data_IF_168939597907
#
_entry.id   IF_168939597907
#
_cell.length_a   1.000
_cell.length_b   1.000
_cell.length_c   1.000
_cell.angle_alpha   90.00
_cell.angle_beta   90.00
_cell.angle_gamma   90.00
#
_symmetry.space_group_name_H-M   'P 1'
#
loop_
_entity.id
_entity.type
_entity.pdbx_description
1 polymer ?
#
# COMPACT_ATOMS: atom_id res chain seq x y z
N UNK A 1 11.04 15.06 -19.69
CA UNK A 1 10.03 14.19 -18.92
C UNK A 1 8.90 15.35 -18.07
N UNK A 2 7.81 15.57 -18.63
CA UNK A 2 7.19 16.38 -17.92
C UNK A 2 6.70 15.82 -16.45
N UNK A 3 7.21 16.60 -15.38
CA UNK A 3 6.75 16.60 -14.43
C UNK A 3 5.63 17.08 -13.68
N UNK A 4 4.94 18.29 -14.30
CA UNK A 4 3.92 18.85 -13.98
C UNK A 4 2.37 17.73 -14.15
N UNK A 5 1.73 17.42 -13.38
CA UNK A 5 0.43 17.16 -13.76
C UNK A 5 -0.13 17.62 -14.33
N UNK A 6 -1.25 16.52 -15.53
CA UNK A 6 -2.23 17.05 -16.42
C UNK A 6 -3.21 17.45 -15.49
N UNK A 7 -4.66 18.28 -16.04
CA UNK A 7 -5.47 18.93 -15.44
C UNK A 7 -6.40 17.26 -14.76
N UNK A 8 -6.55 16.35 -15.54
CA UNK A 8 -7.50 14.86 -14.41
C UNK A 8 -6.78 14.30 -13.92
N UNK A 9 -5.15 14.35 -13.71
CA UNK A 9 -4.22 14.04 -12.75
C UNK A 9 -4.75 15.36 -11.05
N UNK A 10 -4.62 16.48 -11.95
CA UNK A 10 -5.06 17.61 -10.63
C UNK A 10 -6.28 17.41 -10.16
N UNK A 11 -7.30 16.80 -11.18
CA UNK A 11 -8.83 16.79 -10.25
C UNK A 11 -8.90 15.68 -9.63
N UNK A 12 -8.16 14.16 -9.89
CA UNK A 12 -7.86 13.19 -9.32
C UNK A 12 -7.55 13.45 -7.94
N UNK A 13 -6.56 14.86 -7.66
CA UNK A 13 -5.12 14.33 -6.38
C UNK A 13 -5.73 15.04 -5.63
N UNK A 14 -6.69 16.18 -6.25
CA UNK A 14 -7.79 16.92 -5.24
C UNK A 14 -9.13 16.43 -4.88
N UNK A 15 -9.56 15.66 -5.26
CA UNK A 15 -10.81 14.65 -5.05
C UNK A 15 -9.85 13.96 -3.70
N UNK A 16 -8.88 13.04 -4.04
CA UNK A 16 -8.37 12.52 -2.98
C UNK A 16 -8.04 13.15 -1.88
N UNK A 17 -7.67 14.54 -1.79
CA UNK A 17 -7.14 15.40 -0.72
C UNK A 17 -8.54 15.73 0.18
N UNK A 18 -9.81 16.03 -0.57
CA UNK A 18 -10.82 16.34 0.00
C UNK A 18 -11.76 15.32 0.84
N UNK A 19 -10.94 13.94 0.05
CA UNK A 19 -11.80 13.04 0.63
C UNK A 19 -11.01 12.48 1.92
N UNK A 20 -9.79 12.62 2.00
CA UNK A 20 -8.39 12.79 3.38
C UNK A 20 -8.90 13.71 4.56
N UNK A 21 -9.48 14.80 3.54
CA UNK A 21 -10.11 15.81 4.67
C UNK A 21 -11.21 15.32 5.46
N UNK A 22 -12.18 15.13 4.89
CA UNK A 22 -13.39 13.99 5.56
C UNK A 22 -13.23 13.07 6.19
N UNK A 23 -12.24 12.40 5.50
CA UNK A 23 -12.72 10.59 6.73
C UNK A 23 -11.41 10.24 6.68
N UNK A 24 -9.86 10.73 6.86
CA UNK A 24 -9.17 11.10 7.37
C UNK A 24 -8.13 11.49 8.79
N UNK A 25 -7.54 12.01 9.04
CA UNK A 25 -6.57 12.20 10.32
C UNK A 25 -6.72 11.62 11.49
N UNK A 26 -5.87 11.83 12.16
CA UNK A 26 -5.47 11.47 13.47
C UNK A 26 -6.60 10.91 14.56
N UNK A 27 -7.28 11.49 14.63
CA UNK A 27 -8.43 11.41 15.93
C UNK A 27 -9.40 9.72 15.64
N UNK A 28 -9.67 10.08 13.59
CA UNK A 28 -10.41 9.06 13.58
C UNK A 28 -9.57 7.29 13.83
N UNK A 29 -8.31 7.48 13.10
CA UNK A 29 -7.36 6.70 13.82
C UNK A 29 -7.19 6.33 14.81
N UNK A 30 -7.40 7.29 16.08
CA UNK A 30 -7.73 7.08 17.51
C UNK A 30 -8.65 6.30 17.63
N UNK A 31 -9.52 6.63 17.41
CA UNK A 31 -10.80 5.84 17.19
C UNK A 31 -11.48 4.55 16.52
N UNK A 32 -10.91 4.15 15.64
CA UNK A 32 -10.15 3.11 14.91
C UNK A 32 -9.81 2.09 15.59
N UNK A 33 -8.45 2.38 16.49
CA UNK A 33 -7.57 1.62 16.82
C UNK A 33 -8.34 0.78 17.93
N UNK A 34 -9.30 1.34 18.65
CA UNK A 34 -9.64 0.80 19.87
C UNK A 34 -11.47 -0.49 19.41
N UNK A 35 -11.44 -0.12 17.77
CA UNK A 35 -12.62 -0.99 17.05
C UNK A 35 -12.23 -2.41 17.03
N UNK A 36 -13.27 -3.29 16.91
CA UNK A 36 -13.04 -4.64 16.36
C UNK A 36 -12.77 -4.70 14.70
N UNK A 37 -13.72 -3.73 14.25
CA UNK A 37 -13.61 -4.02 12.82
C UNK A 37 -12.92 -2.63 12.28
N UNK A 38 -11.86 -3.35 11.00
CA UNK A 38 -10.68 -2.21 10.88
C UNK A 38 -10.39 -1.10 9.98
N UNK A 39 -12.12 -2.31 8.77
CA UNK A 39 -12.63 -1.50 7.42
C UNK A 39 -13.77 -0.80 7.75
N UNK A 40 -14.13 0.58 7.36
CA UNK A 40 -15.10 0.85 8.00
C UNK A 40 -16.05 0.95 6.21
N UNK A 41 -16.82 -0.25 6.11
CA UNK A 41 -17.46 -0.05 4.77
C UNK A 41 -18.28 0.81 3.92
N UNK A 42 -19.03 1.97 4.87
CA UNK A 42 -19.34 2.96 4.17
C UNK A 42 -18.32 4.07 3.54
N UNK A 43 -17.10 4.25 4.43
CA UNK A 43 -16.16 5.27 3.87
C UNK A 43 -15.52 4.25 2.41
N UNK A 44 -15.50 2.90 2.23
CA UNK A 44 -14.99 1.78 1.34
C UNK A 44 -15.96 2.11 0.02
N UNK A 45 -17.16 1.58 0.43
CA UNK A 45 -18.62 2.41 -0.68
C UNK A 45 -18.21 3.86 -1.24
N UNK A 46 -18.08 4.64 -0.23
CA UNK A 46 -17.59 6.01 -0.95
C UNK A 46 -15.97 6.21 -2.42
N UNK A 47 -15.27 5.22 -1.86
CA UNK A 47 -13.82 4.76 -2.67
C UNK A 47 -14.28 4.04 -3.37
N UNK A 48 -15.16 3.50 -3.89
CA UNK A 48 -16.16 2.66 -4.97
C UNK A 48 -16.75 3.86 -5.94
N UNK A 49 -17.48 4.79 -5.50
CA UNK A 49 -18.35 5.45 -6.08
C UNK A 49 -17.32 6.70 -6.67
N UNK A 50 -16.29 7.18 -5.92
CA UNK A 50 -14.95 7.71 -6.50
C UNK A 50 -14.24 7.47 -7.51
N UNK A 51 -14.54 5.85 -7.96
CA UNK A 51 -14.02 5.35 -9.00
C UNK A 51 -12.09 4.53 -8.58
N UNK A 52 -11.94 5.05 -7.17
CA UNK A 52 -11.04 4.54 -6.61
C UNK A 52 -10.21 3.03 -6.76
N UNK A 53 -11.23 2.34 -6.97
CA UNK A 53 -11.63 0.96 -6.83
C UNK A 53 -11.36 -0.32 -8.40
N UNK A 54 -11.72 0.86 -9.47
CA UNK A 54 -11.68 0.49 -10.31
C UNK A 54 -10.75 1.58 -11.57
N UNK A 55 -9.56 1.83 -10.49
CA UNK A 55 -8.46 3.03 -11.06
C UNK A 55 -7.57 2.30 -12.22
N UNK A 56 -7.25 0.67 -11.75
CA UNK A 56 -6.09 0.18 -12.66
C UNK A 56 -6.83 -0.78 -13.47
N UNK A 57 -8.57 -1.32 -13.25
CA UNK A 57 -8.93 -2.05 -13.99
C UNK A 57 -9.14 -1.34 -15.78
N UNK A 58 -8.89 -2.42 -16.67
CA UNK A 58 -9.23 -2.12 -17.93
C UNK A 58 -10.83 -1.41 -18.23
N UNK A 59 -10.72 -0.35 -19.45
CA UNK A 59 -12.19 0.22 -19.64
C UNK A 59 -13.22 -1.07 -20.21
N UNK A 60 -12.35 -1.62 -20.59
CA UNK A 60 -13.82 -2.77 -21.16
C UNK A 60 -14.04 -4.24 -21.02
N UNK A 61 -14.06 -3.57 -18.86
CA UNK A 61 -14.12 -4.55 -18.06
C UNK A 61 -15.20 -3.54 -17.33
N UNK A 62 -15.09 -2.34 -17.29
CA UNK A 62 -16.13 -0.89 -16.59
C UNK A 62 -14.87 -0.64 -15.81
N UNK A 63 -13.98 -0.78 -15.58
CA UNK A 63 -12.81 0.28 -14.92
C UNK A 63 -12.51 1.18 -15.72
N UNK A 64 -11.66 2.23 -14.75
CA UNK A 64 -10.98 3.45 -15.52
C UNK A 64 -10.07 3.45 -16.44
N UNK A 65 -9.35 2.19 -16.27
CA UNK A 65 -8.02 2.12 -17.61
C UNK A 65 -7.12 3.17 -17.06
N UNK A 66 -6.92 3.46 -15.85
CA UNK A 66 -5.83 4.44 -15.26
C UNK A 66 -4.52 3.45 -14.91
N UNK A 67 -3.58 4.64 -14.97
CA UNK A 67 -2.27 4.25 -14.32
C UNK A 67 -2.12 4.08 -13.16
N UNK A 68 -0.63 3.49 -13.23
CA UNK A 68 0.11 3.49 -11.72
C UNK A 68 0.25 4.77 -11.15
N UNK A 69 0.70 5.82 -11.82
CA UNK A 69 0.84 7.62 -11.58
C UNK A 69 -0.47 7.78 -10.92
N UNK A 70 -1.54 7.32 -11.36
CA UNK A 70 -2.72 7.66 -10.48
C UNK A 70 -3.14 7.26 -9.78
N UNK A 71 -3.29 5.76 -9.48
CA UNK A 71 -2.82 5.21 -8.23
C UNK A 71 -2.04 5.45 -6.94
N UNK A 72 -0.83 6.26 -7.66
CA UNK A 72 -0.09 7.05 -6.69
C UNK A 72 -0.46 8.47 -6.21
N UNK A 73 -0.72 8.93 -7.10
CA UNK A 73 -1.40 10.34 -6.66
C UNK A 73 -2.56 10.08 -5.32
N UNK A 74 -3.35 9.19 -5.63
CA UNK A 74 -4.51 8.70 -4.83
C UNK A 74 -3.91 8.52 -3.23
N UNK A 75 -2.84 7.24 -3.38
CA UNK A 75 -2.15 6.64 -2.54
C UNK A 75 -1.30 7.65 -1.66
N UNK A 76 -0.70 8.45 -2.02
CA UNK A 76 -0.05 10.15 -1.02
C UNK A 76 -0.91 10.61 -0.26
N UNK A 77 -2.09 11.04 -0.64
CA UNK A 77 -3.18 11.83 -0.08
C UNK A 77 -3.86 11.08 1.14
N UNK A 78 -4.07 9.72 0.75
CA UNK A 78 -4.52 8.72 1.64
C UNK A 78 -3.73 8.64 2.83
N UNK A 79 -1.74 8.25 2.83
CA UNK A 79 -0.82 8.66 3.67
C UNK A 79 -0.95 10.07 4.31
N UNK A 80 -0.94 11.13 3.89
CA UNK A 80 -1.14 12.15 4.33
C UNK A 80 -2.44 12.08 5.58
N UNK A 81 -3.60 11.46 4.99
CA UNK A 81 -4.66 11.76 6.34
C UNK A 81 -4.75 10.22 7.35
N UNK A 82 -3.47 9.67 7.00
CA UNK A 82 -3.51 8.06 8.02
C UNK A 82 -4.44 7.71 7.34
N UNK A 83 -5.33 7.36 6.62
CA UNK A 83 -6.64 6.82 5.99
C UNK A 83 -5.94 5.11 6.09
N UNK A 84 -6.54 4.42 6.62
CA UNK A 84 -5.96 2.89 7.32
C UNK A 84 -6.69 1.83 5.92
N UNK A 85 -8.05 2.13 5.19
CA UNK A 85 -7.97 1.36 4.08
C UNK A 85 -7.41 1.16 3.31
N UNK A 86 -7.28 -0.36 2.78
CA UNK A 86 -5.98 -0.56 1.86
C UNK A 86 -6.78 -0.50 0.51
N UNK A 87 -7.60 0.79 0.09
CA UNK A 87 -7.72 0.91 -0.98
C UNK A 87 -7.04 0.35 -2.88
N UNK A 88 -5.94 1.06 -2.23
CA UNK A 88 -4.41 0.64 -3.62
C UNK A 88 -4.60 -1.00 -3.85
N UNK A 89 -5.09 -2.01 -2.52
CA UNK A 89 -4.40 -3.28 -2.81
C UNK A 89 -5.80 -3.70 -3.24
N UNK A 90 -7.18 -3.43 -3.27
CA UNK A 90 -8.40 -3.86 -3.88
C UNK A 90 -8.23 -2.91 -5.66
N UNK A 91 -7.60 -2.15 -5.61
CA UNK A 91 -7.67 -1.76 -6.70
C UNK A 91 -6.42 -2.80 -7.70
N UNK A 92 -5.64 -3.26 -7.05
CA UNK A 92 -4.66 -3.84 -7.87
C UNK A 92 -5.30 -5.12 -8.01
N UNK A 93 -6.34 -5.56 -7.19
CA UNK A 93 -7.15 -6.92 -7.02
C UNK A 93 -7.95 -7.26 -8.31
N UNK A 94 -8.81 -6.07 -8.13
CA UNK A 94 -9.74 -5.65 -9.77
C UNK A 94 -9.06 -5.24 -11.26
N UNK A 95 -8.13 -5.09 -10.97
CA UNK A 95 -7.44 -5.15 -12.45
C UNK A 95 -6.86 -6.72 -12.72
N UNK A 96 -6.66 -7.50 -11.63
CA UNK A 96 -6.27 -9.16 -11.88
C UNK A 96 -7.46 -9.63 -11.96
N UNK A 97 -8.53 -9.17 -11.66
CA UNK A 97 -9.77 -9.76 -11.73
C UNK A 97 -10.32 -9.88 -13.12
N UNK A 98 -9.82 -8.93 -14.07
CA UNK A 98 -10.30 -8.77 -15.05
C UNK A 98 -11.86 -8.70 -15.49
N UNK A 99 -12.48 -9.31 -16.32
CA UNK A 99 -14.24 -9.23 -16.90
C UNK A 99 -14.62 -10.96 -16.10
N UNK A 100 -14.66 -11.20 -14.83
CA UNK A 100 -14.74 -12.33 -13.75
C UNK A 100 -16.03 -11.60 -13.55
N UNK A 101 -17.18 -12.27 -12.90
CA UNK A 101 -18.43 -12.23 -12.08
C UNK A 101 -18.05 -11.15 -10.91
N UNK A 102 -17.30 -11.31 -10.34
CA UNK A 102 -17.03 -11.07 -9.04
C UNK A 102 -16.45 -9.47 -9.37
N UNK A 103 -15.56 -9.37 -10.35
CA UNK A 103 -15.02 -7.64 -10.64
C UNK A 103 -15.68 -6.55 -10.57
N UNK A 104 -17.22 -6.64 -10.85
CA UNK A 104 -17.96 -5.33 -10.70
C UNK A 104 -18.53 -5.13 -9.19
N UNK A 105 -18.70 -6.08 -8.19
CA UNK A 105 -18.79 -6.15 -6.97
C UNK A 105 -17.62 -5.16 -6.35
N UNK A 106 -16.15 -5.77 -6.65
CA UNK A 106 -14.78 -5.23 -6.19
C UNK A 106 -14.88 -4.22 -6.93
N UNK A 107 -14.91 -3.22 -7.94
CA UNK A 107 -14.95 -2.06 -8.33
C UNK A 107 -15.79 -1.11 -8.09
N UNK A 108 -17.34 -1.62 -7.66
CA UNK A 108 -18.29 -0.43 -6.63
C UNK A 108 -17.82 -0.69 -5.27
N UNK A 109 -17.00 -1.32 -5.02
CA UNK A 109 -16.65 -1.48 -3.34
C UNK A 109 -17.96 -2.66 -3.27
N UNK A 110 -18.73 -3.28 -3.30
CA UNK A 110 -19.81 -4.20 -2.82
C UNK A 110 -19.00 -5.26 -2.13
N UNK A 111 -18.44 -5.45 -2.37
CA UNK A 111 -16.89 -6.83 -2.31
C UNK A 111 -15.84 -5.76 -1.94
N UNK A 112 -15.02 -6.70 -0.94
CA UNK A 112 -13.73 -6.17 -0.39
C UNK A 112 -13.04 -7.83 -0.39
N UNK A 113 -12.07 -7.71 -1.66
CA UNK A 113 -11.40 -8.76 -2.12
C UNK A 113 -9.30 -8.25 -1.85
N UNK A 114 -8.75 -8.86 -0.80
CA UNK A 114 -7.63 -8.43 -1.01
C UNK A 114 -6.25 -9.24 -1.55
N UNK A 115 -5.15 -8.76 -1.56
CA UNK A 115 -3.87 -9.80 -2.27
C UNK A 115 -3.65 -10.51 -0.61
N UNK A 116 -3.17 -11.57 -1.11
CA UNK A 116 -2.59 -12.76 0.07
C UNK A 116 -1.75 -13.69 -1.10
N UNK A 117 -0.07 -12.58 -1.37
CA UNK A 117 0.76 -13.25 -1.85
C UNK A 117 1.45 -13.51 -1.01
N UNK A 118 2.11 -13.65 -0.10
CA UNK A 118 3.24 -13.47 0.91
C UNK A 118 3.16 -14.63 1.89
N UNK A 119 4.39 -15.41 1.84
CA UNK A 119 4.41 -16.96 2.78
C UNK A 119 5.84 -17.01 3.47
N UNK A 120 5.79 -16.81 5.03
CA UNK A 120 6.84 -16.91 5.66
C UNK A 120 7.33 -14.91 6.25
N UNK A 121 7.94 -15.26 6.52
CA UNK A 121 8.27 -14.08 6.89
C UNK A 121 9.37 -13.18 6.68
N UNK A 122 10.09 -13.38 5.26
CA UNK A 122 10.62 -13.07 4.32
C UNK A 122 10.04 -12.68 3.01
N UNK A 123 9.06 -13.04 2.52
CA UNK A 123 8.49 -13.12 1.59
C UNK A 123 8.64 -11.76 0.63
N UNK A 124 8.57 -11.36 -0.51
CA UNK A 124 7.94 -9.75 -1.04
C UNK A 124 6.55 -10.61 -2.23
N UNK A 125 6.34 -12.04 -2.22
CA UNK A 125 4.98 -12.50 -2.78
C UNK A 125 5.29 -13.06 -4.16
N UNK A 126 6.97 -12.67 -4.88
CA UNK A 126 7.32 -12.77 -6.30
C UNK A 126 8.24 -14.57 -6.15
N UNK A 127 8.03 -15.19 -5.15
CA UNK A 127 8.72 -16.33 -5.55
C UNK A 127 7.63 -17.24 -5.51
N UNK A 128 8.72 -18.39 -5.76
CA UNK A 128 7.60 -19.87 -6.28
C UNK A 128 7.19 -19.68 -4.87
N UNK A 129 5.13 -20.17 -4.87
CA UNK A 129 4.38 -20.50 -3.91
C UNK A 129 4.45 -21.37 -3.35
N UNK A 130 4.41 -21.43 -2.02
CA UNK A 130 4.61 -23.16 -1.43
C UNK A 130 3.10 -23.59 -1.30
N UNK A 131 2.20 -22.99 -1.39
CA UNK A 131 0.15 -22.76 -1.44
C UNK A 131 0.07 -23.63 -2.09
N UNK A 132 -0.36 -24.71 -2.43
CA UNK A 132 -0.47 -25.40 -3.29
C UNK A 132 -2.10 -25.71 -4.05
N UNK A 133 -2.58 -25.82 -5.34
CA UNK A 133 -3.68 -25.80 -5.91
C UNK A 133 -3.97 -27.03 -6.94
N UNK A 134 -4.67 -28.02 -6.20
CA UNK A 134 -5.13 -29.39 -7.26
C UNK A 134 -6.26 -29.03 -7.67
N UNK A 135 -6.68 -29.62 -9.01
CA UNK A 135 -8.08 -29.75 -9.20
C UNK A 135 -9.08 -30.28 -8.75
N UNK A 136 -9.91 -30.39 -8.62
CA UNK A 136 -11.41 -30.45 -7.61
C UNK A 136 -12.08 -30.03 -8.59
N UNK A 137 -12.62 -30.96 -9.53
CA UNK A 137 -13.91 -30.71 -10.80
C UNK A 137 -13.42 -29.45 -11.26
N UNK A 138 -14.67 -28.81 -11.50
CA UNK A 138 -14.60 -27.13 -11.81
C UNK A 138 -14.33 -25.86 -11.28
N UNK A 139 -13.42 -26.63 -9.78
CA UNK A 139 -13.06 -25.41 -8.99
C UNK A 139 -11.56 -25.93 -8.47
N UNK A 140 -10.68 -25.20 -8.06
CA UNK A 140 -9.66 -25.88 -7.03
C UNK A 140 -9.58 -25.97 -5.80
N UNK A 141 -8.69 -26.78 -4.99
CA UNK A 141 -8.40 -26.85 -3.97
C UNK A 141 -6.90 -26.84 -3.80
N UNK A 142 -7.70 -25.20 -2.55
CA UNK A 142 -6.10 -24.55 -2.41
C UNK A 142 -5.86 -25.23 -0.87
N UNK A 143 -4.31 -25.75 -0.80
CA UNK A 143 -3.49 -26.01 0.82
C UNK A 143 -2.63 -24.77 0.95
N UNK A 144 -2.73 -24.55 1.88
CA UNK A 144 -0.87 -23.69 2.46
C UNK A 144 -1.50 -22.73 3.39
N UNK A 145 -0.48 -21.78 3.84
CA UNK A 145 -0.59 -20.63 4.94
C UNK A 145 -0.10 -19.44 3.85
N UNK A 146 -0.92 -17.99 3.70
CA UNK A 146 -0.66 -17.09 3.22
C UNK A 146 -0.35 -15.67 4.11
N UNK A 147 0.52 -15.08 4.59
CA UNK A 147 0.97 -14.25 5.57
C UNK A 147 0.80 -12.78 4.79
N UNK A 148 1.36 -12.13 6.03
CA UNK A 148 1.06 -10.50 6.14
C UNK A 148 -0.20 -10.19 5.15
N UNK A 149 -1.15 -10.46 5.70
CA UNK A 149 -2.62 -9.79 4.45
C UNK A 149 -2.96 -8.64 5.81
N UNK A 150 -3.07 -7.62 4.85
CA UNK A 150 -3.46 -6.08 5.55
C UNK A 150 -5.54 -6.60 5.58
N UNK A 151 -5.51 -6.59 7.15
CA UNK A 151 -7.18 -6.75 7.30
C UNK A 151 -7.75 -7.51 7.26
N UNK A 152 -7.16 -8.91 7.43
CA UNK A 152 -7.41 -10.17 7.07
C UNK A 152 -8.96 -10.31 7.65
N UNK A 153 -9.67 -9.89 8.32
CA UNK A 153 -10.74 -10.55 9.05
C UNK A 153 -12.00 -8.99 8.40
N UNK A 154 -11.81 -8.35 7.94
CA UNK A 154 -13.11 -7.53 7.37
C UNK A 154 -13.29 -7.76 5.93
N UNK A 155 -12.79 -8.68 5.61
CA UNK A 155 -12.96 -8.74 3.75
C UNK A 155 -13.67 -10.03 3.36
N UNK A 156 -14.51 -9.98 1.78
CA UNK A 156 -15.46 -11.15 1.50
C UNK A 156 -14.37 -12.12 0.62
N UNK A 157 -12.90 -11.80 0.83
CA UNK A 157 -12.19 -12.89 -0.25
C UNK A 157 -10.82 -12.59 -0.62
N UNK A 158 -9.96 -13.42 -0.94
CA UNK A 158 -8.49 -13.44 -1.54
C UNK A 158 -8.04 -13.89 -2.60
N UNK A 159 -7.25 -12.71 -2.88
CA UNK A 159 -6.71 -13.29 -4.50
C UNK A 159 -5.45 -13.35 -3.85
N UNK A 160 -5.25 -14.89 -4.49
CA UNK A 160 -3.88 -16.14 -3.85
C UNK A 160 -2.42 -16.43 -4.67
N UNK A 161 -1.71 -16.32 -4.83
CA UNK A 161 -0.71 -17.26 -5.67
C UNK A 161 -0.64 -18.56 -5.18
N UNK A 162 -0.83 -19.48 -5.96
CA UNK A 162 -0.35 -21.00 -5.58
C UNK A 162 0.12 -22.09 -6.65
N UNK A 163 0.86 -23.03 -6.53
CA UNK A 163 1.16 -24.00 -7.40
C UNK A 163 0.53 -25.00 -7.68
N UNK A 164 0.92 -25.52 -9.05
CA UNK A 164 0.46 -26.71 -9.89
C UNK A 164 1.38 -26.98 -10.04
N UNK A 165 1.09 -28.28 -10.50
CA UNK A 165 2.03 -29.20 -11.17
C UNK A 165 3.02 -28.84 -12.49
N UNK A 166 1.80 -27.47 -13.24
CA UNK A 166 2.72 -26.90 -14.79
C UNK A 166 3.33 -25.62 -14.58
N UNK A 167 2.93 -24.97 -13.14
CA UNK A 167 3.30 -23.90 -13.22
C UNK A 167 2.74 -22.94 -11.47
N UNK A 168 2.77 -22.01 -11.46
CA UNK A 168 1.89 -20.74 -11.12
C UNK A 168 0.91 -20.90 -11.19
N UNK A 169 -0.52 -20.48 -10.70
CA UNK A 169 -1.59 -19.60 -10.88
C UNK A 169 -2.27 -18.76 -9.89
N UNK A 170 -3.15 -17.75 -10.43
CA UNK A 170 -4.17 -16.98 -9.91
C UNK A 170 -5.20 -17.43 -9.46
N UNK A 171 -5.52 -17.33 -8.01
CA UNK A 171 -7.00 -17.98 -7.73
C UNK A 171 -7.41 -17.27 -6.55
N UNK A 172 -9.22 -16.98 -6.23
CA UNK A 172 -9.67 -16.55 -5.18
C UNK A 172 -10.43 -17.33 -4.54
N UNK A 173 -10.58 -17.27 -3.13
CA UNK A 173 -10.90 -17.51 -2.12
C UNK A 173 -11.93 -17.02 -1.56
N UNK A 174 -12.64 -17.24 -1.08
CA UNK A 174 -14.07 -16.90 -0.21
C UNK A 174 -13.63 -16.87 1.44
N UNK A 175 -13.50 -15.57 1.89
CA UNK A 175 -13.07 -15.40 3.03
C UNK A 175 -13.50 -16.55 4.33
N UNK A 176 -15.02 -16.83 3.88
CA UNK A 176 -15.64 -18.17 4.69
C UNK A 176 -14.94 -19.58 4.98
N UNK A 177 -14.36 -19.76 3.75
CA UNK A 177 -13.64 -20.87 3.36
C UNK A 177 -12.39 -21.15 3.77
N UNK A 178 -11.63 -20.19 4.76
CA UNK A 178 -10.25 -20.43 5.09
C UNK A 178 -10.36 -19.77 6.47
N UNK A 179 -8.97 -20.58 7.22
CA UNK A 179 -9.19 -20.16 7.93
C UNK A 179 -8.30 -18.90 8.51
N UNK A 180 -8.59 -17.65 9.15
CA UNK A 180 -7.91 -16.58 9.23
C UNK A 180 -7.88 -15.95 10.71
N UNK A 181 -6.60 -15.41 10.77
CA UNK A 181 -5.83 -15.44 12.18
C UNK A 181 -5.70 -13.65 11.57
N UNK A 182 -5.80 -12.83 12.74
CA UNK A 182 -5.81 -11.97 12.79
C UNK A 182 -4.71 -10.76 14.38
N UNK A 183 -3.85 -9.91 13.98
CA UNK A 183 -3.52 -9.05 14.86
C UNK A 183 -3.48 -7.96 15.25
N UNK A 184 -3.62 -7.24 15.80
CA UNK A 184 -3.43 -5.57 15.38
C UNK A 184 -2.18 -5.07 15.46
N UNK A 185 -1.78 -4.38 14.66
CA UNK A 185 -0.39 -3.74 14.24
C UNK A 185 -0.29 -2.37 15.48
N UNK A 186 1.17 -1.81 15.28
CA UNK A 186 1.50 -0.57 16.24
C UNK A 186 0.49 0.63 16.09
N UNK A 187 0.45 0.49 14.52
CA UNK A 187 -0.98 1.71 14.06
C UNK A 187 -2.18 1.75 14.60
N UNK A 188 -2.56 0.53 15.11
CA UNK A 188 -4.05 -0.05 15.36
C UNK A 188 -4.35 -0.81 14.01
N UNK A 189 -4.42 -0.77 12.90
CA UNK A 189 -4.49 -1.45 11.98
C UNK A 189 -4.26 -2.96 12.03
N UNK A 190 -4.72 -4.00 11.22
CA UNK A 190 -4.50 -5.24 11.24
C UNK A 190 -3.83 -5.85 10.09
N UNK A 191 -3.34 -7.08 10.82
CA UNK A 191 -2.39 -8.08 9.98
C UNK A 191 -2.34 -9.16 10.24
N UNK A 192 -2.32 -10.10 9.42
CA UNK A 192 -2.65 -11.47 9.70
C UNK A 192 -2.38 -12.71 8.97
N UNK A 193 -2.77 -13.94 8.65
CA UNK A 193 -2.74 -15.14 7.89
C UNK A 193 -3.96 -16.05 7.38
N UNK A 194 -4.02 -16.24 6.56
CA UNK A 194 -4.57 -17.09 6.07
C UNK A 194 -4.52 -18.87 5.81
N UNK A 195 -4.86 -19.76 6.62
CA UNK A 195 -4.50 -20.85 6.18
C UNK A 195 -5.92 -21.75 5.42
N UNK A 196 -5.20 -22.48 4.38
CA UNK A 196 -5.96 -22.76 3.37
C UNK A 196 -5.97 -24.53 3.60
N UNK A 197 -6.68 -25.29 4.39
CA UNK A 197 -7.29 -26.57 3.92
C UNK A 197 -8.55 -27.43 3.36
N UNK A 198 -7.98 -27.50 1.97
CA UNK A 198 -8.66 -28.05 1.06
C UNK A 198 -9.62 -27.11 0.80
N UNK A 199 -9.60 -25.70 0.45
CA UNK A 199 -10.12 -24.55 0.78
C UNK A 199 -11.04 -24.14 -1.33
N UNK A 200 -12.10 -24.24 -1.39
CA UNK A 200 -12.47 -24.01 -2.63
C UNK A 200 -11.97 -22.77 -3.51
N UNK A 201 -11.36 -22.91 -4.38
CA UNK A 201 -11.45 -21.53 -4.95
C UNK A 201 -11.59 -21.67 -6.32
N UNK A 202 -11.56 -20.43 -6.86
CA UNK A 202 -11.68 -20.01 -8.64
C UNK A 202 -10.21 -19.94 -9.11
N UNK A 203 -10.22 -20.20 -10.51
CA UNK A 203 -9.06 -19.55 -10.99
C UNK A 203 -9.47 -18.20 -11.89
N UNK A 204 -8.34 -17.83 -11.36
CA UNK A 204 -8.23 -16.26 -11.85
C UNK A 204 -7.56 -15.60 -12.83
N UNK A 205 -6.01 -16.72 -13.18
CA UNK A 205 -5.42 -16.43 -14.08
C UNK A 205 -5.01 -17.62 -14.27
N UNK A 206 -4.30 -18.82 -15.52
CA UNK A 206 -3.90 -19.66 -15.55
C UNK A 206 -2.46 -19.62 -15.79
N UNK A 207 -1.80 -20.53 -15.75
CA UNK A 207 0.04 -20.82 -15.69
C UNK A 207 0.48 -20.19 -16.54
N UNK A 208 -0.25 -19.53 -17.69
CA UNK A 208 0.36 -18.98 -18.61
C UNK A 208 0.52 -17.22 -18.67
N UNK A 209 -0.44 -17.24 -17.44
CA UNK A 209 -0.93 -15.69 -17.20
C UNK A 209 -0.68 -15.34 -16.02
N UNK A 210 -0.53 -16.09 -15.06
CA UNK A 210 0.05 -15.85 -13.60
C UNK A 210 1.24 -15.02 -13.36
N UNK A 211 2.36 -15.59 -14.24
CA UNK A 211 3.34 -14.70 -13.55
C UNK A 211 3.15 -12.99 -14.53
N UNK A 212 2.70 -12.93 -15.09
CA UNK A 212 2.72 -11.40 -15.75
C UNK A 212 1.34 -10.85 -14.74
N UNK A 213 0.09 -11.42 -14.22
CA UNK A 213 -0.01 -10.68 -13.35
C UNK A 213 0.23 -10.69 -11.78
N UNK A 214 1.19 -11.39 -11.30
CA UNK A 214 1.50 -11.05 -10.34
C UNK A 214 2.55 -10.09 -10.12
N UNK A 215 2.92 -10.28 -11.24
CA UNK A 215 4.31 -8.80 -11.24
C UNK A 215 3.44 -7.67 -11.41
N UNK A 216 2.52 -7.21 -12.24
CA UNK A 216 1.99 -6.48 -12.05
C UNK A 216 0.68 -6.00 -10.88
N UNK A 217 0.74 -7.06 -10.36
CA UNK A 217 -0.06 -6.54 -9.33
C UNK A 217 0.93 -6.52 -8.22
N UNK A 218 1.72 -6.78 -7.68
CA UNK A 218 3.24 -6.36 -7.09
C UNK A 218 3.97 -5.11 -7.52
N UNK A 219 3.83 -4.71 -8.00
CA UNK A 219 4.39 -3.77 -8.92
C UNK A 219 3.21 -2.44 -8.72
N UNK A 220 1.81 -2.63 -8.58
CA UNK A 220 1.12 -1.57 -8.05
C UNK A 220 0.90 -1.58 -6.37
N UNK A 221 0.92 -2.33 -6.08
CA UNK A 221 1.47 -2.53 -4.34
C UNK A 221 2.68 -2.06 -3.64
N UNK A 222 4.01 -2.28 -4.89
CA UNK A 222 4.92 -1.93 -3.91
C UNK A 222 4.95 0.11 -4.21
N UNK A 223 4.41 0.26 -5.21
CA UNK A 223 4.54 1.77 -5.41
C UNK A 223 3.49 2.51 -4.70
N UNK A 224 2.05 2.28 -4.58
CA UNK A 224 0.97 2.69 -3.56
C UNK A 224 1.24 2.53 -2.39
N UNK A 225 2.13 1.61 -2.25
CA UNK A 225 2.66 1.45 -0.23
C UNK A 225 3.92 2.69 -0.49
N UNK A 226 4.57 2.92 -1.54
CA UNK A 226 5.82 3.78 -1.30
C UNK A 226 5.41 5.38 -1.53
N UNK A 227 3.97 5.57 -2.38
CA UNK A 227 3.06 6.92 -1.81
C UNK A 227 2.93 7.15 -0.95
N UNK A 228 1.94 6.09 -0.35
CA UNK A 228 1.40 6.23 1.10
C UNK A 228 2.60 6.57 2.18
N UNK A 229 3.94 6.26 1.89
CA UNK A 229 4.56 6.16 2.86
C UNK A 229 5.34 7.67 2.68
N UNK A 230 5.38 8.08 1.07
CA UNK A 230 5.36 9.80 0.91
C UNK A 230 4.48 10.54 1.57
N UNK A 231 2.93 10.16 1.32
CA UNK A 231 2.48 11.23 2.35
C UNK A 231 1.97 11.30 3.79
N UNK A 232 2.61 10.24 4.34
CA UNK A 232 2.99 10.07 5.87
C UNK A 232 4.25 11.13 6.16
N UNK A 233 5.14 10.76 5.06
CA UNK A 233 6.73 11.75 5.58
C UNK A 233 6.12 13.34 5.19
N UNK A 234 5.41 13.62 4.45
CA UNK A 234 4.81 15.18 3.85
C UNK A 234 4.16 15.28 5.30
N UNK A 235 3.40 15.10 5.40
CA UNK A 235 2.31 15.25 6.90
C UNK A 235 3.13 15.86 8.22
N UNK A 236 4.22 14.71 8.14
CA UNK A 236 4.90 14.79 8.94
C UNK A 236 5.99 15.58 9.30
N UNK A 237 6.59 15.98 8.25
CA UNK A 237 7.22 17.07 8.46
C UNK A 237 6.31 18.48 8.33
N UNK A 238 5.44 18.52 7.77
CA UNK A 238 4.58 19.48 8.11
C UNK A 238 4.18 20.09 9.26
N UNK A 239 3.85 19.01 10.05
CA UNK A 239 3.36 19.00 11.64
C UNK A 239 4.85 19.63 12.19
N UNK A 240 5.58 19.16 11.92
CA UNK A 240 7.39 19.21 12.61
C UNK A 240 7.60 20.96 11.97
N UNK A 241 7.66 21.47 11.18
CA UNK A 241 7.97 22.63 10.22
C UNK A 241 6.72 23.50 11.62
N UNK A 242 5.54 23.45 11.36
CA UNK A 242 4.85 24.44 11.92
C UNK A 242 5.34 24.04 13.92
N UNK A 243 5.41 23.14 14.12
CA UNK A 243 5.49 23.11 15.75
C UNK A 243 7.21 23.88 15.95
N UNK A 244 8.02 23.85 15.17
CA UNK A 244 9.57 24.06 14.87
C UNK A 244 9.21 26.15 14.96
N UNK A 245 8.18 26.33 14.37
CA UNK A 245 8.18 28.05 14.18
C UNK A 245 7.65 28.59 16.05
N UNK A 246 6.81 27.81 16.29
CA UNK A 246 5.59 28.19 17.19
C UNK A 246 6.11 27.48 18.89
N UNK A 247 7.22 26.35 19.14
CA UNK A 247 7.14 26.30 20.41
C UNK A 247 8.57 26.97 20.25
N UNK A 248 8.84 27.91 22.04
CA UNK A 248 10.00 28.75 22.46
C UNK A 248 10.43 27.94 23.21
N UNK A 249 11.78 28.05 23.28
CA UNK A 249 12.11 27.97 24.71
C UNK A 249 14.12 28.89 24.84
N UNK A 250 14.52 28.64 25.59
CA UNK A 250 15.47 29.67 25.29
C UNK A 250 15.32 31.41 24.75
N UNK A 251 14.31 31.70 25.04
CA UNK A 251 13.40 33.08 24.77
C UNK A 251 13.53 33.45 23.44
N UNK A 252 13.63 32.34 22.61
CA UNK A 252 13.29 32.37 21.00
C UNK A 252 12.18 31.02 20.50
N UNK A 253 11.87 30.78 19.23
CA UNK A 253 11.33 29.83 18.60
C UNK A 253 12.30 28.70 18.61
N UNK A 254 11.98 27.82 18.33
CA UNK A 254 13.49 26.95 18.27
C UNK A 254 13.34 26.35 17.44
N UNK A 255 12.65 26.76 16.02
CA UNK A 255 13.32 26.57 14.37
C UNK A 255 14.06 27.42 14.30
N UNK A 256 14.42 28.74 15.45
CA UNK A 256 16.01 29.43 14.95
C UNK A 256 17.04 28.95 14.93
N UNK A 257 17.09 27.25 16.05
CA UNK A 257 18.54 27.08 15.72
C UNK A 257 19.13 25.80 14.44
N UNK A 258 20.10 26.29 14.21
CA UNK A 258 20.07 25.40 12.57
C UNK A 258 20.48 24.11 13.20
N UNK A 259 20.67 23.74 14.00
CA UNK A 259 20.70 21.89 13.98
C UNK A 259 19.22 21.67 13.83
N UNK A 260 18.17 22.28 14.39
CA UNK A 260 16.58 22.05 13.75
C UNK A 260 16.32 22.10 12.38
N UNK A 261 17.38 23.45 11.82
CA UNK A 261 16.87 24.04 10.98
C UNK A 261 17.46 22.99 9.65
N UNK A 262 18.42 22.39 9.70
CA UNK A 262 19.49 21.44 8.50
C UNK A 262 18.76 19.78 8.72
N UNK A 263 17.94 19.77 10.32
CA UNK A 263 17.44 18.23 10.32
C UNK A 263 15.82 18.99 9.44
N UNK A 264 15.63 19.63 9.50
CA UNK A 264 14.17 20.05 8.70
C UNK A 264 14.69 19.58 7.15
N UNK A 265 15.77 20.18 6.61
CA UNK A 265 15.73 20.60 5.34
C UNK A 265 16.33 19.09 4.96
N UNK A 266 17.01 18.08 5.68
CA UNK A 266 17.46 16.60 5.31
C UNK A 266 15.85 16.21 4.71
N UNK A 267 15.02 16.59 5.94
CA UNK A 267 14.20 15.51 5.33
C UNK A 267 13.35 16.21 4.36
N UNK A 268 13.31 17.39 3.78
CA UNK A 268 12.27 17.60 3.20
C UNK A 268 13.43 16.72 2.08
N UNK A 269 14.59 17.07 1.85
CA UNK A 269 15.59 16.80 0.84
C UNK A 269 15.53 14.95 0.37
N UNK A 270 15.12 14.32 1.37
CA UNK A 270 14.57 13.14 1.18
C UNK A 270 13.24 12.67 0.65
N UNK A 271 12.14 13.18 1.58
CA UNK A 271 10.70 13.73 0.56
C UNK A 271 10.99 13.75 -0.50
N UNK A 272 11.37 14.54 -1.15
CA UNK A 272 11.82 15.12 -2.68
C UNK A 272 12.00 13.99 -3.57
N UNK A 273 13.17 13.88 -3.23
CA UNK A 273 14.08 12.36 -3.58
C UNK A 273 13.01 11.31 -3.74
N UNK A 274 12.10 10.52 -2.74
CA UNK A 274 11.49 9.82 -2.91
C UNK A 274 9.87 9.74 -3.76
N UNK A 275 9.57 11.34 -3.73
CA UNK A 275 8.51 11.69 -4.81
C UNK A 275 8.97 11.45 -6.25
N UNK A 276 9.99 11.76 -6.41
CA UNK A 276 10.60 12.20 -8.10
C UNK A 276 11.16 10.41 -8.43
N UNK A 277 11.65 9.85 -7.46
CA UNK A 277 12.17 8.03 -7.62
C UNK A 277 10.27 7.01 -7.98
N UNK A 278 9.58 7.44 -6.83
CA UNK A 278 8.35 6.62 -7.01
C UNK A 278 7.53 7.33 -8.06
N UNK A 279 7.62 8.54 -8.86
CA UNK A 279 6.48 9.03 -9.92
C UNK A 279 7.14 8.69 -11.02
N UNK A 280 8.70 8.88 -11.17
CA UNK A 280 9.85 7.85 -12.16
C UNK A 280 9.16 6.46 -12.32
N UNK A 281 9.04 5.96 -11.26
CA UNK A 281 8.90 4.33 -11.47
C UNK A 281 7.08 4.06 -11.95
N UNK A 282 6.48 5.13 -11.43
CA UNK A 282 4.95 4.63 -12.01
C UNK A 282 5.04 4.86 -13.54
N UNK A 283 5.33 6.29 -14.16
CA UNK A 283 5.53 6.86 -15.46
C UNK A 283 5.93 5.46 -16.03
N UNK A 284 7.29 5.05 -16.15
CA UNK A 284 8.12 3.86 -16.86
C UNK A 284 7.48 2.46 -16.80
N UNK A 285 6.78 2.29 -15.99
CA UNK A 285 5.52 0.99 -15.58
C UNK A 285 4.52 1.30 -16.98
N UNK A 286 3.69 2.63 -16.26
CA UNK A 286 2.57 3.05 -16.67
C UNK A 286 3.01 2.70 -18.82
N UNK A 287 4.07 2.91 -19.20
CA UNK A 287 4.31 3.25 -20.34
C UNK A 287 5.37 1.72 -20.98
N UNK A 288 5.11 0.71 -20.28
CA UNK A 288 5.30 -0.63 -20.63
C UNK A 288 6.79 -1.24 -20.59
N UNK A 289 7.67 -0.27 -20.50
CA UNK A 289 8.99 -0.76 -20.67
C UNK A 289 9.36 -1.64 -19.64
N UNK A 290 10.29 -2.66 -19.62
CA UNK A 290 10.59 -3.81 -18.61
C UNK A 290 11.03 -2.86 -17.68
N UNK A 291 10.48 -2.79 -16.51
CA UNK A 291 10.81 -1.46 -15.76
C UNK A 291 10.30 -2.29 -13.98
N UNK A 292 9.97 -3.47 -13.96
CA UNK A 292 9.61 -4.18 -12.72
C UNK A 292 10.65 -3.75 -11.56
N UNK A 293 11.84 -3.98 -11.59
CA UNK A 293 12.75 -3.13 -10.23
C UNK A 293 12.43 -2.17 -9.90
N UNK A 294 12.43 -0.84 -11.06
CA UNK A 294 11.87 0.48 -10.00
C UNK A 294 10.92 0.12 -9.12
N UNK A 295 9.83 -0.39 -9.24
CA UNK A 295 8.90 -0.32 -7.85
C UNK A 295 9.64 -1.06 -6.72
N UNK A 296 10.66 -1.84 -6.74
CA UNK A 296 11.42 -2.17 -5.67
C UNK A 296 12.58 -0.65 -5.04
N UNK A 297 12.88 -0.18 -6.29
CA UNK A 297 14.04 1.02 -5.73
C UNK A 297 13.06 2.26 -5.22
N UNK A 298 12.03 2.49 -5.48
CA UNK A 298 10.89 3.03 -5.43
C UNK A 298 10.29 2.78 -3.59
N UNK A 299 10.02 1.40 -3.48
CA UNK A 299 9.74 1.22 -1.84
C UNK A 299 10.45 1.54 -1.34
N UNK A 300 12.09 0.82 -1.45
CA UNK A 300 13.34 0.71 -1.03
C UNK A 300 13.73 2.09 -0.28
N UNK A 301 13.32 3.05 -1.32
CA UNK A 301 14.00 4.57 -1.29
C UNK A 301 13.13 4.92 -0.12
N UNK A 302 11.69 4.79 -0.20
CA UNK A 302 10.72 5.21 0.74
C UNK A 302 10.30 4.81 1.99
N UNK A 303 10.76 3.29 2.08
CA UNK A 303 10.67 2.73 3.36
C UNK A 303 11.68 2.88 4.53
N UNK A 304 13.15 2.99 3.91
CA UNK A 304 14.12 3.76 4.48
C UNK A 304 14.00 5.33 5.25
N UNK A 305 13.73 6.07 3.88
CA UNK A 305 13.63 7.40 4.22
C UNK A 305 12.49 7.49 5.46
N UNK A 306 11.25 7.51 5.33
CA UNK A 306 10.03 7.40 6.11
C UNK A 306 10.42 7.03 7.29
N UNK A 307 10.85 6.32 7.44
CA UNK A 307 11.83 5.97 9.22
C UNK A 307 12.07 6.90 9.56
N UNK A 308 13.22 7.45 9.05
CA UNK A 308 14.12 8.52 9.37
C UNK A 308 13.72 9.77 9.38
N UNK A 309 12.81 10.08 8.37
CA UNK A 309 11.87 11.01 8.63
C UNK A 309 11.08 11.19 9.79
N UNK A 310 10.11 10.64 9.96
CA UNK A 310 9.26 10.34 10.89
C UNK A 310 9.87 10.22 12.63
N UNK A 311 11.14 9.52 12.51
CA UNK A 311 11.92 9.67 13.48
C UNK A 311 12.62 11.21 14.04
N UNK A 312 13.44 11.41 13.15
CA UNK A 312 13.68 12.97 13.39
C UNK A 312 12.80 13.51 13.32
N UNK A 313 11.41 13.41 12.70
CA UNK A 313 10.18 14.63 13.22
C UNK A 313 9.58 14.29 14.97
N UNK A 314 9.49 13.36 15.63
CA UNK A 314 9.69 12.86 16.71
C UNK A 314 10.58 13.41 17.84
N UNK A 315 11.98 13.47 17.20
CA UNK A 315 12.60 13.98 18.00
C UNK A 315 12.87 15.40 18.07
N UNK A 316 12.21 16.39 16.90
CA UNK A 316 11.92 17.48 17.13
C UNK A 316 11.14 18.07 17.87
N UNK A 317 9.95 17.53 18.21
CA UNK A 317 9.23 17.87 18.69
C UNK A 317 9.59 17.10 20.42
N UNK A 318 10.65 16.44 20.75
CA UNK A 318 11.09 16.56 22.50
C UNK A 318 9.73 15.34 22.94
N UNK A 319 9.82 15.74 24.50
CA UNK A 319 8.87 14.93 25.12
C UNK A 319 7.30 14.62 24.46
N UNK A 320 6.89 15.93 24.08
CA UNK A 320 5.63 15.21 23.68
C UNK A 320 5.20 14.91 22.31
N UNK A 321 6.36 14.69 21.34
CA UNK A 321 6.34 13.42 20.43
C UNK A 321 6.43 12.12 20.66
N UNK A 322 6.38 12.00 22.25
CA UNK A 322 6.67 10.53 22.72
C UNK A 322 5.21 10.32 23.18
N UNK A 323 4.36 11.38 23.39
CA UNK A 323 2.69 11.39 23.94
C UNK A 323 1.63 10.81 22.98
N UNK A 324 1.02 10.11 23.49
CA UNK A 324 -0.73 9.83 22.53
C UNK A 324 -1.20 11.04 22.45
N UNK A 325 -0.93 12.37 23.06
CA UNK A 325 -1.70 13.60 23.09
C UNK A 325 -1.13 14.19 21.29
N UNK A 326 0.23 14.25 20.94
CA UNK A 326 0.52 14.44 19.60
C UNK A 326 0.65 14.07 18.67
N UNK A 327 -0.33 14.28 17.28
CA UNK A 327 -0.05 13.23 16.26
C UNK A 327 1.26 12.66 15.72
N UNK A 328 1.85 13.08 16.17
CA UNK A 328 3.59 12.82 15.25
C UNK A 328 3.73 11.63 15.14
N UNK A 329 3.32 11.00 16.94
CA UNK A 329 3.63 9.27 17.24
C UNK A 329 3.00 8.43 16.23
N UNK A 330 1.55 9.42 15.69
CA UNK A 330 0.95 8.33 14.87
C UNK A 330 1.36 7.96 13.03
N UNK A 331 2.13 9.09 13.06
CA UNK A 331 3.01 8.96 11.64
C UNK A 331 4.45 8.37 11.75
N UNK A 332 4.87 8.00 13.01
CA UNK A 332 5.84 7.30 12.97
C UNK A 332 5.24 5.71 12.76
N UNK A 333 4.43 5.39 14.01
CA UNK A 333 4.08 4.50 13.94
C UNK A 333 3.34 3.56 13.19
N UNK A 334 2.40 4.42 11.58
CA UNK A 334 2.30 3.87 10.39
C UNK A 334 3.35 3.78 9.51
N UNK A 335 4.34 4.59 9.44
CA UNK A 335 5.80 4.63 8.76
C UNK A 335 6.35 3.00 8.97
N UNK A 336 6.34 2.57 10.32
CA UNK A 336 7.24 1.37 10.93
C UNK A 336 5.90 0.21 10.10
N UNK A 337 4.67 0.24 10.04
CA UNK A 337 4.23 -0.96 9.35
C UNK A 337 4.27 -0.64 8.16
N UNK A 338 3.98 0.44 7.29
CA UNK A 338 4.27 0.57 6.05
C UNK A 338 5.80 0.07 5.66
N UNK A 339 6.74 0.35 6.35
CA UNK A 339 7.90 0.13 5.76
C UNK A 339 8.27 -1.65 5.72
N UNK A 340 7.78 -2.11 6.69
CA UNK A 340 7.73 -3.60 6.53
C UNK A 340 6.80 -4.34 5.45
N UNK A 341 5.18 -3.42 5.24
CA UNK A 341 4.20 -4.20 4.20
C UNK A 341 5.03 -4.18 3.35
N UNK A 342 4.44 -5.42 2.44
CA UNK A 342 4.96 -6.19 1.17
C UNK A 342 6.98 -6.47 1.12
N UNK A 343 7.60 -6.20 2.14
CA UNK A 343 8.90 -6.64 2.15
C UNK A 343 9.78 -5.46 2.81
N UNK A 344 10.45 -5.62 3.50
CA UNK A 344 11.75 -4.40 3.88
C UNK A 344 12.69 -3.73 2.93
N UNK A 345 12.94 -2.47 3.38
CA UNK A 345 13.71 -1.97 2.43
C UNK A 345 15.26 -2.52 1.89
N UNK A 346 15.39 -3.68 2.81
CA UNK A 346 16.25 -4.58 2.27
C UNK A 346 16.35 -5.70 1.44
N UNK A 347 15.62 -6.72 1.35
CA UNK A 347 14.86 -7.03 0.51
C UNK A 347 14.42 -6.62 -0.74
N UNK A 348 13.53 -5.19 -0.76
CA UNK A 348 13.33 -4.36 -1.99
C UNK A 348 14.67 -3.75 -3.03
N UNK A 349 16.17 -3.71 -2.20
CA UNK A 349 17.40 -3.32 -2.30
C UNK A 349 18.56 -4.58 -2.92
N UNK A 350 17.97 -5.80 -2.15
CA UNK A 350 18.45 -6.72 -2.96
C UNK A 350 17.95 -7.46 -4.76
N UNK A 351 16.19 -7.45 -4.52
CA UNK A 351 15.69 -7.67 -5.68
C UNK A 351 15.95 -6.52 -6.82
N UNK A 352 15.93 -5.07 -6.68
CA UNK A 352 16.73 -4.01 -7.84
C UNK A 352 17.99 -4.54 -7.72
N UNK A 353 18.90 -4.73 -7.24
CA UNK A 353 20.21 -5.02 -7.69
C UNK A 353 20.11 -6.52 -8.85
N UNK A 354 18.95 -7.47 -7.97
CA UNK A 354 19.21 -8.48 -9.07
C UNK A 354 18.70 -8.28 -10.08
N UNK A 355 17.70 -7.09 -10.44
CA UNK A 355 16.88 -6.63 -11.75
C UNK A 355 17.93 -6.08 -12.74
N UNK A 356 19.00 -5.59 -12.36
CA UNK A 356 19.96 -4.69 -12.88
C UNK A 356 20.89 -5.15 -13.31
N UNK A 357 21.36 -6.73 -12.55
CA UNK A 357 22.25 -7.37 -12.94
C UNK A 357 21.88 -8.11 -13.86
N UNK A 358 20.53 -9.08 -14.43
CA UNK A 358 19.67 -9.06 -15.03
C UNK A 358 19.86 -8.48 -16.76
N UNK A 359 19.80 -7.34 -16.44
CA UNK A 359 19.33 -6.63 -17.68
C UNK A 359 20.34 -5.45 -18.61
N UNK A 360 21.39 -4.94 -17.85
CA UNK A 360 22.78 -4.71 -17.81
C UNK A 360 23.75 -6.11 -18.48
#
# INVERSE_FOLDING_TARGET
MELLLNDEQTMLRDSAATFTERYGGADRLRQQRDTDTKIDRVIWAQAGEAGWLSILAPENTGGLGLGLTELCLVSEELGKGLVPEPFAASAAVARALGSLDISDAVMTGEKIVLPALMEGTRSIGDETPTTIASSSGDALSLDGVKTGIPYPGDVDGFLLSAATTDGPVLAIVRRSDAEVQSNTTLDGAAIGTLTLNGAPGAQVASVNEAPTAISALLEALHLSNAAELLGVMETAQEITVEYLKTREQFDKPIGSFQALQHKAVNNLAAIEMCRSLIFQAARALDGGGGASGLASAALSKAAASALDVCKSSVQMHGGIGFTDEHDIGLYLKRAVILAARYGNAGLHRKRYAEFTETHS
#
